data_IF_548407246088
#
_entry.id   IF_548407246088
#
_cell.length_a   1.000
_cell.length_b   1.000
_cell.length_c   1.000
_cell.angle_alpha   90.00
_cell.angle_beta   90.00
_cell.angle_gamma   90.00
#
_symmetry.space_group_name_H-M   'P 1'
#
loop_
_entity.id
_entity.type
_entity.pdbx_description
1 polymer ?
#
# COMPACT_ATOMS: atom_id res chain seq x y z
N UNK A 1 -13.01 -2.16 -3.39
CA UNK A 1 -14.34 -1.87 -3.44
C UNK A 1 -14.72 -0.77 -4.66
N UNK A 2 -15.48 -1.44 -5.82
CA UNK A 2 -16.08 0.06 -6.69
C UNK A 2 -16.48 1.14 -6.01
N UNK A 3 -15.92 2.44 -6.65
CA UNK A 3 -15.94 3.98 -5.88
C UNK A 3 -17.61 4.37 -5.67
N UNK A 4 -18.12 3.07 -7.13
CA UNK A 4 -20.00 3.63 -6.95
C UNK A 4 -20.29 2.97 -5.49
N UNK A 5 -19.77 1.62 -4.75
CA UNK A 5 -20.53 0.99 -3.56
C UNK A 5 -19.84 2.22 -2.22
N UNK A 6 -18.76 2.75 -2.89
CA UNK A 6 -18.49 3.12 -1.34
C UNK A 6 -18.92 4.69 -1.47
N UNK A 7 -19.29 5.61 -2.51
CA UNK A 7 -20.07 6.37 -2.44
C UNK A 7 -21.41 6.34 -1.98
N UNK A 8 -22.31 5.27 -2.46
CA UNK A 8 -23.68 4.65 -1.96
C UNK A 8 -23.69 4.78 -0.40
N UNK A 9 -22.85 3.72 0.22
CA UNK A 9 -22.73 3.54 1.35
C UNK A 9 -22.38 4.91 2.26
N UNK A 10 -21.33 6.17 1.86
CA UNK A 10 -21.10 6.96 2.23
C UNK A 10 -22.25 7.86 2.44
N UNK A 11 -23.37 7.82 1.58
CA UNK A 11 -24.21 8.64 1.01
C UNK A 11 -25.56 8.45 2.13
N UNK A 12 -25.38 6.81 2.35
CA UNK A 12 -26.85 6.20 3.23
C UNK A 12 -26.17 6.72 4.64
N UNK A 13 -25.06 6.63 5.40
CA UNK A 13 -24.50 7.01 6.65
C UNK A 13 -24.80 8.47 7.09
N UNK A 14 -24.47 9.58 6.56
CA UNK A 14 -24.85 10.57 6.05
C UNK A 14 -26.52 10.82 6.44
N UNK A 15 -27.15 10.47 5.65
CA UNK A 15 -28.37 10.17 5.50
C UNK A 15 -29.47 10.02 6.99
N UNK A 16 -28.23 8.75 7.40
CA UNK A 16 -28.69 7.91 8.68
C UNK A 16 -28.43 8.84 9.78
N UNK A 17 -27.39 9.30 9.56
CA UNK A 17 -26.96 10.85 10.38
C UNK A 17 -27.37 11.96 10.58
N UNK A 18 -28.09 12.47 9.58
CA UNK A 18 -28.97 13.87 10.01
C UNK A 18 -30.53 13.47 9.94
N UNK A 19 -30.90 12.27 9.58
CA UNK A 19 -32.03 11.73 10.16
C UNK A 19 -32.17 11.65 11.93
N UNK A 20 -31.08 10.91 12.43
CA UNK A 20 -31.22 10.81 13.91
C UNK A 20 -30.66 11.97 14.59
N UNK A 21 -29.83 13.33 13.93
CA UNK A 21 -30.01 14.43 14.48
C UNK A 21 -31.52 14.90 14.43
N UNK A 22 -31.76 14.98 13.29
CA UNK A 22 -33.03 16.02 13.41
C UNK A 22 -34.09 14.98 14.43
N UNK A 23 -34.40 13.69 14.65
CA UNK A 23 -35.14 13.38 15.16
C UNK A 23 -34.52 13.89 17.07
N UNK A 24 -33.02 13.92 16.87
CA UNK A 24 -32.53 14.24 18.58
C UNK A 24 -32.97 15.76 18.88
N UNK A 25 -33.17 16.07 17.71
CA UNK A 25 -33.60 17.70 18.18
C UNK A 25 -34.72 18.08 18.16
N UNK A 26 -35.65 17.56 17.23
CA UNK A 26 -37.40 17.33 16.73
C UNK A 26 -37.70 17.27 18.73
N UNK A 27 -36.62 16.12 19.44
CA UNK A 27 -37.47 15.60 20.91
C UNK A 27 -36.85 16.26 21.83
N UNK A 28 -37.41 17.75 21.95
CA UNK A 28 -37.70 19.08 22.93
C UNK A 28 -38.17 18.34 24.70
N UNK A 29 -39.03 17.70 24.57
CA UNK A 29 -39.31 17.39 26.08
C UNK A 29 -38.44 16.83 27.08
N UNK A 30 -37.76 16.02 26.56
CA UNK A 30 -36.75 14.56 27.08
C UNK A 30 -35.36 15.42 27.04
N UNK A 31 -35.30 15.36 28.27
CA UNK A 31 -33.87 16.50 28.55
C UNK A 31 -32.79 15.84 28.88
N UNK A 32 -33.07 14.55 29.07
CA UNK A 32 -32.13 13.17 29.55
C UNK A 32 -31.82 12.77 28.34
N UNK A 33 -32.74 12.14 27.65
CA UNK A 33 -32.31 11.14 26.03
C UNK A 33 -31.59 12.72 25.25
N UNK A 34 -31.71 13.52 25.45
CA UNK A 34 -30.95 14.99 24.49
C UNK A 34 -29.11 14.94 25.19
N UNK A 35 -29.54 15.25 26.32
CA UNK A 35 -28.06 15.18 27.11
C UNK A 35 -27.18 13.26 26.58
N UNK A 36 -27.69 12.21 26.66
CA UNK A 36 -26.97 11.64 26.22
C UNK A 36 -26.60 11.02 25.03
N UNK A 37 -27.77 11.55 23.79
CA UNK A 37 -26.94 11.74 22.00
C UNK A 37 -26.33 12.93 21.85
N UNK A 38 -26.12 14.40 22.87
CA UNK A 38 -25.02 15.29 22.06
C UNK A 38 -23.41 14.65 22.21
N UNK A 39 -23.31 13.62 22.98
CA UNK A 39 -21.82 13.52 22.80
C UNK A 39 -21.49 12.85 21.36
N UNK A 40 -22.53 11.31 20.64
CA UNK A 40 -22.85 11.28 19.55
C UNK A 40 -22.75 12.11 18.35
N UNK A 41 -23.65 12.99 18.73
CA UNK A 41 -23.71 14.02 17.37
C UNK A 41 -22.57 14.81 17.56
N UNK A 42 -22.16 15.33 18.55
CA UNK A 42 -20.78 16.20 18.20
C UNK A 42 -19.65 15.23 17.14
N UNK A 43 -19.30 13.91 18.34
CA UNK A 43 -18.47 13.24 17.59
C UNK A 43 -18.81 12.92 15.75
N UNK A 44 -20.02 12.42 15.45
CA UNK A 44 -20.54 12.81 13.59
C UNK A 44 -20.49 13.85 12.75
N UNK A 45 -20.61 15.01 13.69
CA UNK A 45 -20.33 16.35 13.27
C UNK A 45 -18.92 16.53 12.82
N UNK A 46 -17.90 16.48 14.22
CA UNK A 46 -16.79 15.99 14.12
C UNK A 46 -16.51 15.59 13.20
N UNK A 47 -16.66 13.95 12.56
CA UNK A 47 -15.99 13.16 11.80
C UNK A 47 -16.72 14.46 10.03
N UNK A 48 -18.12 14.81 9.84
CA UNK A 48 -18.05 15.72 8.95
C UNK A 48 -17.22 17.00 8.35
N UNK A 49 -17.41 17.84 9.66
CA UNK A 49 -16.03 18.91 9.68
C UNK A 49 -14.83 18.54 9.05
N UNK A 50 -14.33 17.45 9.84
CA UNK A 50 -13.37 16.82 9.12
C UNK A 50 -13.45 16.69 7.82
N UNK A 51 -14.21 16.00 7.10
CA UNK A 51 -14.21 15.39 5.86
C UNK A 51 -14.37 16.38 4.77
N UNK A 52 -15.29 17.68 5.49
CA UNK A 52 -15.41 18.70 4.57
C UNK A 52 -14.14 19.89 3.66
N UNK A 53 -13.17 20.01 4.87
CA UNK A 53 -11.86 20.33 4.42
C UNK A 53 -10.95 19.97 3.35
N UNK A 54 -10.91 18.63 4.18
CA UNK A 54 -10.45 17.33 3.56
C UNK A 54 -10.86 17.12 1.55
N UNK A 55 -11.91 17.13 1.51
CA UNK A 55 -12.31 17.20 0.44
C UNK A 55 -12.04 18.30 -0.57
N UNK A 56 -12.35 19.70 -0.02
CA UNK A 56 -12.24 20.65 -0.58
C UNK A 56 -10.62 20.84 -1.07
N UNK A 57 -9.80 20.68 -0.16
CA UNK A 57 -8.44 21.01 -0.26
C UNK A 57 -7.60 19.83 -1.48
N UNK A 58 -8.63 18.73 -2.14
CA UNK A 58 -8.15 17.66 -2.57
C UNK A 58 -9.12 17.42 -4.18
N UNK A 59 -10.27 18.24 -4.61
CA UNK A 59 -11.06 18.45 -5.66
C UNK A 59 -10.02 18.60 -6.94
N UNK A 60 -8.55 18.77 -6.67
CA UNK A 60 -7.24 18.80 -8.26
C UNK A 60 -7.19 17.37 -7.59
N UNK A 61 -7.01 16.67 -7.49
CA UNK A 61 -5.96 15.36 -6.96
C UNK A 61 -7.17 14.11 -7.63
N UNK A 62 -8.26 14.54 -7.79
CA UNK A 62 -9.24 13.14 -8.06
C UNK A 62 -9.78 12.49 -6.97
N UNK A 63 -10.82 11.78 -7.63
CA UNK A 63 -11.73 11.01 -6.41
C UNK A 63 -11.01 9.71 -5.85
N UNK A 64 -10.07 9.12 -6.63
CA UNK A 64 -9.26 7.94 -5.84
C UNK A 64 -8.37 8.21 -4.51
N UNK A 65 -7.94 9.60 -4.85
CA UNK A 65 -7.09 10.02 -3.32
C UNK A 65 -8.42 9.90 -2.28
N UNK A 66 -9.15 10.67 -2.68
CA UNK A 66 -10.63 10.51 -1.35
C UNK A 66 -10.43 8.87 -0.42
N UNK A 67 -10.20 7.88 -1.25
CA UNK A 67 -10.16 6.76 -0.39
C UNK A 67 -8.81 6.27 0.34
N UNK A 68 -7.82 7.45 -0.04
CA UNK A 68 -6.66 7.02 0.87
C UNK A 68 -6.93 6.60 2.87
N UNK A 69 -6.13 5.65 3.52
CA UNK A 69 -6.27 5.18 4.61
C UNK A 69 -6.27 6.42 5.71
N UNK A 70 -5.63 7.72 5.31
CA UNK A 70 -5.80 8.69 6.17
C UNK A 70 -7.31 9.37 6.69
N UNK A 71 -7.50 9.07 5.90
CA UNK A 71 -9.16 9.70 5.83
C UNK A 71 -10.42 9.09 6.45
N UNK A 72 -9.62 7.39 6.26
CA UNK A 72 -10.95 6.59 6.57
C UNK A 72 -10.95 6.61 7.99
N UNK A 73 -10.20 7.03 8.64
CA UNK A 73 -10.04 7.20 10.43
C UNK A 73 -11.18 8.24 11.28
N UNK A 74 -11.22 9.46 10.23
CA UNK A 74 -12.41 10.24 10.33
C UNK A 74 -13.56 10.04 9.92
N UNK A 75 -14.08 9.04 8.89
CA UNK A 75 -15.19 8.60 8.52
C UNK A 75 -15.40 7.42 9.73
N UNK A 76 -15.07 6.89 10.33
CA UNK A 76 -14.99 5.69 10.73
C UNK A 76 -15.98 6.63 12.48
N UNK A 77 -15.43 7.67 12.66
CA UNK A 77 -16.43 8.23 14.01
C UNK A 77 -17.73 8.67 13.92
N UNK A 78 -17.89 8.70 12.37
CA UNK A 78 -19.53 8.86 11.91
C UNK A 78 -20.62 7.59 11.87
N UNK A 79 -19.46 6.31 11.60
CA UNK A 79 -19.96 5.20 11.79
C UNK A 79 -20.04 4.44 13.32
N UNK A 80 -19.55 5.04 14.25
CA UNK A 80 -19.03 4.97 15.74
C UNK A 80 -20.37 5.83 16.48
N UNK A 81 -20.60 6.95 15.91
CA UNK A 81 -21.51 8.07 16.36
C UNK A 81 -22.78 6.97 16.01
N UNK A 82 -23.42 6.92 14.76
CA UNK A 82 -25.03 5.57 14.36
C UNK A 82 -24.87 5.18 15.35
N UNK A 83 -23.81 3.83 15.76
CA UNK A 83 -23.68 2.47 16.16
C UNK A 83 -24.71 2.74 17.89
N UNK A 84 -23.89 4.48 18.32
CA UNK A 84 -24.64 4.47 19.39
C UNK A 84 -26.09 5.00 19.34
N UNK A 85 -26.05 6.10 18.65
CA UNK A 85 -27.36 6.87 18.57
C UNK A 85 -28.54 6.16 18.12
N UNK A 86 -28.42 5.04 16.91
CA UNK A 86 -29.66 4.10 16.58
C UNK A 86 -30.19 3.41 17.66
N UNK A 87 -29.62 2.59 18.58
CA UNK A 87 -29.77 1.76 19.54
C UNK A 87 -30.86 2.81 20.61
N UNK A 88 -30.01 3.96 20.82
CA UNK A 88 -30.61 5.36 21.75
C UNK A 88 -31.90 5.25 21.50
N UNK A 89 -32.06 5.78 20.04
CA UNK A 89 -33.47 6.45 19.91
C UNK A 89 -34.35 5.11 19.25
N UNK A 90 -34.03 3.98 19.08
CA UNK A 90 -34.80 2.97 19.11
C UNK A 90 -35.14 2.40 20.52
N UNK A 91 -34.69 3.02 21.48
CA UNK A 91 -35.14 2.32 23.36
C UNK A 91 -36.15 3.28 23.59
N UNK A 92 -35.50 4.86 22.99
CA UNK A 92 -36.76 5.81 23.36
C UNK A 92 -37.89 5.71 22.44
N UNK A 93 -37.80 5.38 21.25
CA UNK A 93 -39.27 5.33 20.33
C UNK A 93 -40.35 4.19 21.10
N UNK A 94 -39.42 2.79 21.32
CA UNK A 94 -39.63 1.83 22.13
C UNK A 94 -40.15 1.86 23.47
N UNK A 95 -40.43 2.94 24.39
CA UNK A 95 -40.57 3.50 25.13
C UNK A 95 -41.81 4.20 25.50
N UNK A 96 -41.92 5.07 24.32
CA UNK A 96 -42.88 6.11 24.16
C UNK A 96 -44.31 5.15 23.23
N UNK A 97 -43.88 4.02 22.72
CA UNK A 97 -45.09 3.77 21.59
C UNK A 97 -45.23 2.61 22.21
N UNK A 98 -46.88 2.41 22.49
CA UNK A 98 -47.87 1.14 22.74
C UNK A 98 -47.98 0.39 22.18
N UNK A 99 -48.02 -0.02 20.62
CA UNK A 99 -47.71 -1.17 20.32
C UNK A 99 -47.23 -2.41 20.11
N UNK A 100 -47.86 -3.67 20.56
CA UNK A 100 -46.64 -4.73 21.09
C UNK A 100 -45.82 -5.26 20.08
N UNK A 101 -46.34 -5.12 18.52
CA UNK A 101 -45.67 -5.37 17.69
C UNK A 101 -44.52 -4.16 17.04
N UNK A 102 -44.47 -2.93 17.88
CA UNK A 102 -43.31 -2.75 17.30
C UNK A 102 -41.60 -2.72 18.53
N UNK A 103 -42.52 -3.05 19.88
CA UNK A 103 -41.64 -3.99 20.60
C UNK A 103 -40.98 -4.77 20.05
N UNK A 104 -41.34 -6.09 19.32
CA UNK A 104 -40.94 -7.28 18.81
C UNK A 104 -40.16 -7.05 17.88
N UNK A 105 -40.56 -5.54 17.12
CA UNK A 105 -39.84 -5.75 15.56
C UNK A 105 -38.66 -4.72 15.54
N UNK A 106 -38.80 -3.85 16.75
CA UNK A 106 -37.48 -3.15 17.25
C UNK A 106 -35.90 -3.65 17.46
N UNK A 107 -35.71 -4.84 18.17
CA UNK A 107 -34.52 -5.21 18.36
C UNK A 107 -34.03 -6.06 17.14
N UNK A 108 -35.28 -6.73 16.52
CA UNK A 108 -34.94 -7.54 15.73
C UNK A 108 -34.17 -6.64 14.54
N UNK A 109 -34.78 -5.23 14.01
CA UNK A 109 -33.72 -4.49 13.05
C UNK A 109 -32.95 -4.30 13.20
N UNK A 110 -32.39 -3.68 14.38
CA UNK A 110 -31.38 -3.42 15.36
C UNK A 110 -30.40 -4.65 15.05
N UNK A 111 -30.59 -5.54 15.27
CA UNK A 111 -29.47 -6.74 15.33
C UNK A 111 -29.25 -7.37 13.26
N UNK A 112 -30.55 -6.81 12.39
CA UNK A 112 -30.59 -7.48 11.12
C UNK A 112 -29.18 -5.79 10.57
N UNK A 113 -29.17 -5.06 11.25
CA UNK A 113 -28.83 -4.22 10.86
C UNK A 113 -27.36 -3.83 11.45
N UNK A 114 -27.17 -4.38 12.81
CA UNK A 114 -25.60 -5.04 12.92
C UNK A 114 -25.26 -6.00 12.42
N UNK A 115 -25.82 -7.03 12.20
CA UNK A 115 -25.04 -8.50 11.32
C UNK A 115 -24.51 -7.78 9.21
N UNK A 116 -25.94 -7.29 8.97
CA UNK A 116 -25.77 -6.77 8.15
C UNK A 116 -23.89 -5.65 7.96
N UNK A 117 -24.27 -5.04 9.01
CA UNK A 117 -23.04 -3.91 8.77
C UNK A 117 -21.27 -4.65 9.35
N UNK A 118 -21.24 -6.01 10.13
CA UNK A 118 -20.14 -7.18 10.70
C UNK A 118 -20.25 -7.60 9.12
N UNK A 119 -21.09 -8.48 8.99
CA UNK A 119 -21.22 -8.83 7.44
C UNK A 119 -20.27 -8.35 6.06
N UNK A 120 -20.61 -6.82 5.78
CA UNK A 120 -19.99 -5.96 5.40
C UNK A 120 -18.54 -5.87 5.45
N UNK A 121 -18.18 -5.07 6.69
CA UNK A 121 -17.27 -5.21 7.48
C UNK A 121 -16.18 -6.50 6.96
N UNK A 122 -16.26 -7.47 7.33
CA UNK A 122 -16.05 -8.80 7.29
C UNK A 122 -15.71 -9.40 5.93
N UNK A 123 -16.49 -8.98 4.90
CA UNK A 123 -15.95 -9.00 3.27
C UNK A 123 -15.34 -7.86 3.18
N UNK A 124 -15.03 -6.78 3.47
CA UNK A 124 -14.13 -5.87 3.26
C UNK A 124 -13.17 -5.80 3.43
N UNK A 125 -12.90 -6.45 4.66
CA UNK A 125 -11.44 -6.59 5.56
C UNK A 125 -10.62 -7.40 4.81
N UNK A 126 -10.73 -8.91 4.45
CA UNK A 126 -10.05 -9.82 3.48
C UNK A 126 -9.54 -8.86 2.17
N UNK A 127 -10.33 -7.86 1.41
CA UNK A 127 -9.91 -7.40 0.47
C UNK A 127 -8.56 -6.33 1.49
N UNK A 128 -9.10 -5.55 1.99
CA UNK A 128 -8.16 -4.77 2.34
C UNK A 128 -6.88 -5.22 3.04
N UNK A 129 -6.79 -6.45 3.63
CA UNK A 129 -5.41 -6.99 3.78
C UNK A 129 -4.64 -7.38 2.84
N UNK A 130 -5.04 -7.74 1.39
CA UNK A 130 -4.67 -8.23 0.70
C UNK A 130 -4.06 -6.81 -0.23
N UNK A 131 -4.49 -5.52 -0.39
CA UNK A 131 -3.98 -4.24 -0.95
C UNK A 131 -3.47 -3.91 -0.03
N UNK A 132 -3.22 -4.04 1.44
CA UNK A 132 -2.22 -3.86 2.58
C UNK A 132 -0.86 -4.63 1.88
N UNK A 133 -0.94 -5.60 1.99
CA UNK A 133 0.31 -6.13 1.63
C UNK A 133 1.14 -6.01 -0.05
N UNK A 134 -0.02 -5.67 -0.98
CA UNK A 134 0.76 -5.13 -2.34
C UNK A 134 1.37 -3.69 -1.89
N UNK A 135 0.57 -3.14 -0.90
CA UNK A 135 1.15 -1.82 -0.63
C UNK A 135 2.44 -1.67 -0.15
N UNK A 136 2.61 -2.63 1.15
CA UNK A 136 3.77 -2.73 1.83
C UNK A 136 4.74 -3.53 0.90
N UNK A 137 4.56 -4.13 -0.24
CA UNK A 137 5.73 -4.70 -1.06
C UNK A 137 5.58 -3.04 -2.33
N UNK A 138 4.77 -2.67 -2.42
CA UNK A 138 5.37 -1.21 -3.37
C UNK A 138 6.27 -0.41 -2.56
N UNK A 139 5.92 -0.16 -1.33
CA UNK A 139 6.61 0.46 0.03
C UNK A 139 7.88 0.39 -0.19
N UNK A 140 8.22 -1.13 -0.27
CA UNK A 140 9.76 -1.12 0.30
C UNK A 140 10.79 -1.39 -0.99
N UNK A 141 10.07 -1.45 -2.76
CA UNK A 141 10.61 -1.30 -3.93
C UNK A 141 11.00 0.25 -4.06
N UNK A 142 9.62 1.18 -3.36
CA UNK A 142 9.96 3.08 -3.25
C UNK A 142 10.67 3.20 -2.26
N UNK A 143 11.32 2.38 -1.39
CA UNK A 143 12.29 2.87 -0.18
C UNK A 143 13.89 2.43 -1.31
N UNK A 144 13.62 1.32 -1.75
CA UNK A 144 14.84 1.16 -2.71
C UNK A 144 15.10 1.92 -3.30
N UNK A 145 14.03 2.54 -4.17
CA UNK A 145 14.32 3.24 -5.27
C UNK A 145 15.04 5.23 -4.75
N UNK A 146 14.44 5.12 -3.30
CA UNK A 146 14.99 6.27 -3.09
C UNK A 146 16.50 6.16 -2.57
N UNK A 147 17.00 4.89 -2.18
CA UNK A 147 18.08 4.74 -1.85
C UNK A 147 19.46 4.57 -2.75
N UNK A 148 18.61 4.29 -3.78
CA UNK A 148 19.50 4.51 -5.30
C UNK A 148 19.69 5.63 -6.34
N UNK A 149 18.76 6.05 -5.69
CA UNK A 149 18.19 7.46 -6.83
C UNK A 149 19.59 8.49 -7.05
N UNK A 150 20.61 8.44 -6.57
CA UNK A 150 21.89 8.80 -6.25
C UNK A 150 22.86 8.12 -7.61
N UNK A 151 22.67 6.92 -7.33
CA UNK A 151 23.15 5.78 -8.54
C UNK A 151 22.99 5.74 -9.40
N UNK A 152 21.56 5.51 -9.13
CA UNK A 152 20.68 4.83 -10.96
C UNK A 152 19.25 6.06 -10.79
N UNK A 153 18.95 6.04 -12.30
CA UNK A 153 17.40 6.61 -13.18
C UNK A 153 16.47 6.26 -12.36
N UNK A 154 15.86 6.18 -11.08
CA UNK A 154 14.91 5.80 -10.11
C UNK A 154 13.90 6.47 -9.77
N UNK A 155 13.49 7.87 -11.34
CA UNK A 155 12.53 8.51 -11.09
C UNK A 155 10.96 8.43 -11.33
N UNK A 156 10.98 7.24 -12.52
CA UNK A 156 9.92 6.51 -12.91
C UNK A 156 9.37 5.60 -11.87
N UNK A 157 9.70 4.71 -11.06
CA UNK A 157 9.63 4.29 -9.90
C UNK A 157 9.23 4.63 -9.01
N UNK A 158 10.19 6.21 -8.31
CA UNK A 158 9.46 7.08 -7.10
C UNK A 158 8.34 7.55 -7.48
N UNK A 159 7.87 8.12 -8.66
CA UNK A 159 6.70 8.34 -9.41
C UNK A 159 5.77 7.85 -9.04
N UNK A 160 5.83 6.15 -9.14
CA UNK A 160 4.67 5.16 -9.36
C UNK A 160 4.15 4.72 -8.49
N UNK A 161 5.33 4.84 -7.14
CA UNK A 161 5.07 4.31 -5.67
C UNK A 161 4.60 5.55 -4.60
N UNK A 162 5.12 6.31 -5.26
CA UNK A 162 4.83 7.48 -3.82
C UNK A 162 3.86 8.50 -4.40
N UNK A 163 3.85 9.05 -5.17
CA UNK A 163 2.75 10.01 -5.83
C UNK A 163 3.54 11.49 -5.66
N UNK A 164 5.07 11.11 -5.09
CA UNK A 164 5.80 12.53 -4.94
C UNK A 164 6.87 12.74 -5.80
N UNK A 165 7.12 13.95 -6.32
CA UNK A 165 7.75 14.92 -7.24
C UNK A 165 9.61 14.06 -7.23
N UNK A 166 10.17 13.50 -7.89
CA UNK A 166 11.18 12.31 -7.57
C UNK A 166 12.06 13.27 -7.39
N UNK A 167 12.32 14.86 -8.29
CA UNK A 167 13.08 15.51 -7.16
C UNK A 167 13.53 16.11 -5.83
N UNK A 168 12.15 16.23 -5.71
CA UNK A 168 12.17 16.62 -3.77
C UNK A 168 12.31 15.55 -3.19
N UNK A 169 11.66 14.05 -3.77
CA UNK A 169 12.45 13.12 -2.65
C UNK A 169 13.98 12.47 -2.85
N UNK A 170 14.30 12.99 -3.59
CA UNK A 170 16.19 12.89 -3.93
C UNK A 170 16.40 13.71 -3.08
N UNK A 171 16.07 15.39 -2.97
CA UNK A 171 16.65 16.28 -2.35
C UNK A 171 16.47 15.89 -1.10
N UNK A 172 15.06 15.61 -0.11
CA UNK A 172 14.57 15.54 1.27
C UNK A 172 15.61 14.20 1.85
N UNK A 173 16.08 13.33 0.72
CA UNK A 173 16.48 12.31 1.03
C UNK A 173 18.35 12.10 1.38
N UNK A 174 18.30 13.19 0.35
CA UNK A 174 19.63 14.21 0.34
C UNK A 174 19.97 14.55 1.77
N UNK A 175 19.06 15.25 2.11
CA UNK A 175 19.08 16.02 3.37
C UNK A 175 19.27 15.26 4.34
N UNK A 176 18.09 13.83 4.51
CA UNK A 176 17.97 13.01 5.91
C UNK A 176 19.60 12.32 5.73
N UNK A 177 20.05 11.90 4.61
CA UNK A 177 20.99 11.05 4.88
C UNK A 177 22.64 11.98 5.54
N UNK A 178 22.42 13.37 4.56
CA UNK A 178 23.53 14.07 5.19
C UNK A 178 23.38 14.46 7.25
N UNK A 179 22.06 14.40 7.43
CA UNK A 179 21.97 14.48 8.78
C UNK A 179 22.05 13.26 9.82
N UNK A 180 22.24 11.94 8.73
CA UNK A 180 22.73 10.86 9.38
C UNK A 180 21.31 9.95 10.04
N UNK A 181 20.12 10.57 9.34
CA UNK A 181 19.08 10.38 9.91
C UNK A 181 18.19 9.29 8.51
N UNK A 182 18.78 8.82 7.68
CA UNK A 182 18.38 7.67 6.57
C UNK A 182 18.99 6.44 6.48
N UNK A 183 18.11 5.37 7.47
CA UNK A 183 18.86 4.00 7.00
C UNK A 183 17.70 2.96 5.86
N UNK A 184 18.68 2.36 5.38
CA UNK A 184 20.24 2.04 4.92
C UNK A 184 20.49 3.90 4.61
N UNK A 185 21.31 4.43 4.28
CA UNK A 185 22.40 5.29 3.87
C UNK A 185 21.94 5.49 2.49
N UNK A 186 22.40 6.34 1.33
CA UNK A 186 22.16 6.77 -0.13
C UNK A 186 23.63 6.06 -0.89
N UNK A 187 22.87 5.05 -1.31
CA UNK A 187 24.10 4.53 -2.38
C UNK A 187 24.19 5.26 -3.91
N UNK A 188 25.61 5.80 -3.79
CA UNK A 188 26.40 7.02 -4.30
C UNK A 188 26.89 6.28 -5.58
N UNK A 189 27.56 5.17 -5.47
CA UNK A 189 27.93 4.06 -6.53
C UNK A 189 27.38 3.16 -7.27
N UNK A 190 27.03 3.18 -8.92
CA UNK A 190 26.91 2.14 -8.73
C UNK A 190 27.85 1.12 -9.16
N UNK A 191 29.06 1.06 -8.78
CA UNK A 191 30.17 -0.28 -8.60
C UNK A 191 29.47 -1.09 -7.40
N UNK A 192 28.89 -2.54 -8.10
CA UNK A 192 28.15 -3.18 -6.77
C UNK A 192 29.43 -3.78 -6.08
N UNK A 193 30.62 -4.19 -6.14
CA UNK A 193 31.79 -4.08 -5.54
C UNK A 193 32.50 -3.73 -5.06
N UNK A 194 31.95 -2.49 -4.95
CA UNK A 194 32.66 -1.63 -3.60
C UNK A 194 31.23 -1.44 -1.99
N UNK A 195 30.20 -2.47 -2.78
CA UNK A 195 29.36 -2.38 -1.55
C UNK A 195 29.04 -3.88 -1.06
N UNK A 196 28.30 -4.38 0.54
CA UNK A 196 28.55 -5.69 0.72
C UNK A 196 28.00 -6.15 -0.20
N UNK A 197 28.07 -7.81 -0.37
CA UNK A 197 27.17 -8.53 -1.31
C UNK A 197 27.96 -9.80 -0.88
N UNK A 198 27.45 -10.67 -1.78
CA UNK A 198 27.15 -12.36 -1.81
C UNK A 198 27.06 -13.03 -2.83
N UNK A 199 27.89 -13.85 -3.01
CA UNK A 199 27.83 -14.48 -4.68
C UNK A 199 26.55 -15.26 -3.91
N UNK A 200 26.16 -16.45 -5.49
CA UNK A 200 24.76 -17.28 -5.65
C UNK A 200 24.94 -18.86 -4.58
N UNK A 201 26.40 -18.89 -4.15
CA UNK A 201 26.42 -20.20 -3.19
C UNK A 201 25.81 -19.82 -1.85
N UNK A 202 25.17 -19.10 -1.27
CA UNK A 202 24.78 -18.64 -0.31
C UNK A 202 23.39 -19.61 -0.10
N UNK A 203 22.90 -20.20 1.31
CA UNK A 203 21.53 -20.47 1.58
C UNK A 203 20.55 -19.52 1.50
N UNK A 204 21.31 -17.82 1.67
CA UNK A 204 20.26 -16.58 2.49
C UNK A 204 19.05 -16.12 1.38
N UNK A 205 19.21 -16.56 0.30
CA UNK A 205 18.43 -15.88 -0.67
C UNK A 205 17.86 -17.10 -1.74
N UNK A 206 16.74 -17.44 -1.79
CA UNK A 206 16.28 -17.75 -3.32
C UNK A 206 15.99 -16.60 -4.12
N UNK A 207 15.98 -17.36 -5.78
CA UNK A 207 15.36 -16.78 -6.23
C UNK A 207 15.67 -17.07 -7.83
N UNK A 208 15.60 -16.46 -8.81
CA UNK A 208 15.92 -16.92 -10.57
C UNK A 208 15.66 -15.97 -11.45
N UNK A 209 16.51 -15.66 -12.12
CA UNK A 209 15.88 -14.84 -13.77
C UNK A 209 14.81 -15.78 -14.44
N UNK A 210 13.80 -15.76 -14.64
CA UNK A 210 12.88 -16.45 -15.50
C UNK A 210 12.59 -15.94 -17.07
N UNK A 211 13.05 -14.82 -17.58
CA UNK A 211 12.65 -14.23 -18.87
C UNK A 211 13.40 -13.03 -18.95
N UNK A 212 13.57 -12.70 -20.69
CA UNK A 212 14.77 -12.15 -20.85
C UNK A 212 14.22 -11.80 -21.97
N UNK A 213 13.56 -10.09 -22.62
CA UNK A 213 13.35 -10.35 -23.66
C UNK A 213 13.29 -8.81 -24.10
N UNK A 214 13.44 -8.50 -25.43
CA UNK A 214 12.91 -7.20 -25.89
C UNK A 214 11.77 -6.58 -26.26
N UNK A 215 11.66 -5.43 -25.63
CA UNK A 215 10.14 -4.79 -25.71
C UNK A 215 9.94 -3.22 -26.60
N UNK A 216 8.93 -3.39 -26.76
CA UNK A 216 8.37 -2.26 -27.04
C UNK A 216 9.13 -0.66 -27.24
N UNK A 217 9.54 0.16 -27.98
CA UNK A 217 10.16 1.18 -27.61
C UNK A 217 11.57 1.57 -27.25
N UNK A 218 12.36 0.17 -27.74
CA UNK A 218 14.07 -0.42 -27.44
C UNK A 218 14.17 -0.39 -26.21
N UNK A 219 13.42 -0.70 -25.48
CA UNK A 219 13.84 -1.23 -24.09
C UNK A 219 14.21 -2.97 -24.19
N UNK A 220 14.92 -3.43 -23.11
CA UNK A 220 15.14 -4.70 -22.94
C UNK A 220 14.74 -4.83 -20.91
N UNK A 221 13.46 -5.96 -21.25
CA UNK A 221 12.55 -6.45 -20.36
C UNK A 221 13.72 -7.42 -19.42
N UNK A 222 13.37 -7.53 -18.22
CA UNK A 222 13.76 -8.70 -17.74
C UNK A 222 12.96 -9.08 -16.41
N UNK A 223 12.41 -10.50 -16.25
CA UNK A 223 11.83 -10.94 -14.93
C UNK A 223 11.94 -12.17 -13.98
N UNK A 224 11.60 -11.99 -12.41
CA UNK A 224 12.27 -13.16 -12.46
C UNK A 224 11.25 -13.29 -10.87
N UNK A 225 12.00 -13.95 -9.43
CA UNK A 225 11.89 -13.60 -8.55
C UNK A 225 12.83 -13.89 -7.17
N UNK A 226 12.74 -13.12 -6.29
CA UNK A 226 13.82 -13.45 -5.26
C UNK A 226 13.25 -13.18 -3.94
N UNK A 227 13.49 -14.24 -2.72
CA UNK A 227 12.91 -14.59 -1.69
C UNK A 227 13.94 -14.26 -0.62
N UNK A 228 14.07 -12.97 0.47
CA UNK A 228 15.04 -13.48 1.39
C UNK A 228 14.61 -14.68 2.92
N UNK A 229 15.24 -15.94 2.26
CA UNK A 229 14.66 -16.74 3.18
C UNK A 229 14.62 -16.56 4.40
N UNK A 230 16.06 -16.31 5.13
CA UNK A 230 16.35 -15.86 6.62
C UNK A 230 15.29 -14.65 7.31
N UNK A 231 14.95 -13.90 6.23
CA UNK A 231 13.90 -12.61 7.18
C UNK A 231 12.38 -13.40 6.73
N UNK A 232 12.15 -14.54 6.07
CA UNK A 232 10.84 -14.79 5.63
C UNK A 232 10.35 -13.94 4.71
N UNK A 233 10.88 -13.11 3.90
CA UNK A 233 10.41 -12.06 2.96
C UNK A 233 10.62 -11.78 1.94
N UNK A 234 10.13 -11.40 0.71
CA UNK A 234 10.64 -10.82 -0.45
C UNK A 234 11.63 -9.78 -0.18
N UNK A 235 12.99 -9.38 -1.41
CA UNK A 235 13.94 -8.71 -1.57
C UNK A 235 13.40 -7.44 -2.07
N UNK A 236 13.89 -6.45 -0.96
CA UNK A 236 12.97 -4.69 -1.07
C UNK A 236 13.21 -5.13 -2.65
N UNK A 237 14.15 -4.55 -3.32
CA UNK A 237 14.41 -4.42 -4.88
C UNK A 237 15.55 -5.45 -5.31
N UNK A 238 15.14 -5.74 -7.01
CA UNK A 238 16.60 -6.47 -7.34
C UNK A 238 17.22 -5.77 -8.40
N UNK A 239 18.40 -5.49 -8.36
CA UNK A 239 19.66 -4.53 -8.76
C UNK A 239 19.99 -5.61 -9.93
N UNK A 240 20.01 -4.89 -11.81
CA UNK A 240 20.48 -5.45 -12.01
C UNK A 240 22.04 -5.05 -12.63
N UNK A 241 23.01 -5.68 -12.60
CA UNK A 241 24.36 -5.16 -13.08
C UNK A 241 25.05 -6.05 -14.49
N UNK A 242 25.50 -5.49 -14.75
CA UNK A 242 26.70 -6.16 -15.19
C UNK A 242 28.32 -6.21 -15.29
N UNK A 243 29.02 -7.45 -15.61
CA UNK A 243 30.42 -7.53 -15.14
C UNK A 243 31.24 -6.91 -15.96
N UNK A 244 32.09 -5.37 -15.97
CA UNK A 244 33.06 -5.41 -17.03
C UNK A 244 34.24 -6.56 -17.42
N UNK A 245 35.20 -5.87 -18.60
CA UNK A 245 36.30 -7.04 -18.40
C UNK A 245 37.18 -7.24 -17.46
N UNK A 246 37.02 -6.17 -16.85
CA UNK A 246 37.96 -5.84 -15.86
C UNK A 246 37.79 -6.51 -14.35
N UNK A 247 36.37 -7.32 -14.59
CA UNK A 247 35.76 -7.88 -13.48
C UNK A 247 34.48 -7.27 -12.36
N UNK A 248 34.36 -5.89 -12.82
CA UNK A 248 33.67 -5.07 -11.69
C UNK A 248 32.53 -5.04 -12.47
N UNK A 249 31.46 -5.22 -11.21
CA UNK A 249 29.81 -5.44 -11.03
C UNK A 249 29.43 -3.52 -10.95
N UNK A 250 28.48 -3.62 -12.22
CA UNK A 250 28.11 -1.78 -12.39
C UNK A 250 26.22 -2.30 -12.37
N UNK A 251 25.74 -1.74 -11.91
CA UNK A 251 24.68 -1.88 -11.80
C UNK A 251 23.85 -0.80 -12.98
N UNK A 252 23.18 -0.87 -13.74
CA UNK A 252 21.95 -0.56 -14.66
C UNK A 252 20.77 -0.19 -14.55
N UNK A 253 20.05 -1.05 -13.59
CA UNK A 253 18.97 -0.51 -13.52
C UNK A 253 18.36 -1.60 -12.16
N UNK A 254 17.35 -0.94 -11.48
CA UNK A 254 16.62 -1.93 -10.61
C UNK A 254 15.08 -1.97 -10.63
N UNK A 255 14.38 -3.25 -10.50
CA UNK A 255 13.33 -3.91 -10.46
C UNK A 255 12.31 -2.05 -10.52
N UNK A 256 11.17 -2.34 -11.53
CA UNK A 256 10.17 -1.80 -11.74
C UNK A 256 8.85 -2.06 -11.08
N UNK A 257 8.68 -2.88 -10.28
CA UNK A 257 7.37 -3.35 -10.21
C UNK A 257 7.63 -4.77 -9.51
N UNK A 258 6.54 -5.07 -8.21
CA UNK A 258 6.53 -6.38 -7.77
C UNK A 258 5.60 -6.83 -8.57
N UNK A 259 5.49 -8.01 -8.31
CA UNK A 259 4.56 -8.95 -9.25
C UNK A 259 3.68 -10.35 -8.22
N UNK A 260 2.89 -10.51 -7.84
CA UNK A 260 2.48 -11.65 -7.43
C UNK A 260 2.47 -12.85 -7.94
N UNK A 261 2.98 -13.94 -6.73
CA UNK A 261 3.48 -15.23 -7.22
C UNK A 261 2.95 -16.08 -5.72
N UNK A 262 1.96 -17.05 -6.45
CA UNK A 262 1.66 -17.86 -5.67
C UNK A 262 2.34 -19.01 -6.00
N UNK A 263 2.83 -19.03 -6.98
CA UNK A 263 3.91 -20.60 -7.42
C UNK A 263 4.90 -20.33 -6.16
N UNK A 264 5.71 -19.20 -6.17
CA UNK A 264 6.85 -18.97 -5.07
C UNK A 264 6.15 -19.52 -3.65
N UNK A 265 5.00 -18.85 -3.32
CA UNK A 265 4.44 -19.74 -2.22
C UNK A 265 4.35 -20.36 -1.83
N UNK A 266 3.58 -21.87 -2.85
CA UNK A 266 3.97 -23.13 -2.67
C UNK A 266 5.01 -23.79 -2.71
N UNK A 267 6.31 -23.30 -3.69
CA UNK A 267 6.93 -23.43 -3.46
C UNK A 267 8.06 -24.00 -2.46
N UNK A 268 8.03 -22.64 -1.52
CA UNK A 268 8.69 -21.66 -0.59
C UNK A 268 8.21 -22.42 0.80
N UNK A 269 6.39 -22.72 0.88
CA UNK A 269 6.03 -23.19 1.89
C UNK A 269 5.77 -21.72 2.79
N UNK A 270 5.71 -20.38 1.92
CA UNK A 270 5.76 -19.10 2.96
C UNK A 270 4.54 -18.54 2.49
N UNK A 271 3.77 -17.73 2.89
CA UNK A 271 2.58 -16.60 2.48
C UNK A 271 3.17 -15.37 2.46
N UNK A 272 4.36 -15.11 3.04
CA UNK A 272 5.21 -13.87 3.16
C UNK A 272 5.66 -13.12 1.79
N UNK A 273 5.80 -14.87 0.50
CA UNK A 273 6.73 -15.17 -0.25
C UNK A 273 5.74 -14.57 -1.28
N UNK A 274 4.30 -13.69 -1.16
CA UNK A 274 3.40 -13.55 -2.34
C UNK A 274 3.91 -12.57 -3.41
N UNK A 275 4.71 -11.74 -3.05
CA UNK A 275 5.21 -10.46 -3.97
C UNK A 275 6.51 -10.82 -3.62
N UNK A 276 7.15 -11.78 -4.16
CA UNK A 276 8.64 -12.07 -4.51
C UNK A 276 9.17 -11.68 -5.83
N UNK A 277 7.60 -11.82 -6.97
CA UNK A 277 7.83 -11.34 -8.08
C UNK A 277 8.55 -9.91 -8.48
N UNK A 278 9.51 -9.55 -9.75
CA UNK A 278 9.36 -8.25 -10.03
C UNK A 278 10.39 -8.76 -11.77
N UNK A 279 9.61 -7.80 -11.78
CA UNK A 279 10.35 -6.75 -13.53
C UNK A 279 11.06 -5.68 -13.57
N UNK A 280 12.01 -5.65 -14.14
CA UNK A 280 12.92 -4.68 -14.52
C UNK A 280 13.30 -3.89 -16.23
N UNK A 281 13.16 -2.99 -16.15
CA UNK A 281 13.73 -2.24 -17.37
C UNK A 281 14.47 -1.16 -17.76
N UNK A 282 15.52 -1.96 -18.83
CA UNK A 282 16.41 -0.49 -19.13
C UNK A 282 16.75 -0.06 -20.92
N UNK A 283 17.27 0.68 -21.25
CA UNK A 283 17.65 0.39 -22.29
C UNK A 283 19.21 -0.15 -22.82
N UNK A 284 19.01 -0.99 -23.67
CA UNK A 284 20.33 -2.19 -23.52
C UNK A 284 21.67 -1.61 -24.54
N UNK A 285 21.48 0.10 -24.79
CA UNK A 285 22.50 0.58 -24.63
C UNK A 285 23.41 0.84 -23.84
N UNK A 286 23.13 0.69 -22.40
CA UNK A 286 23.27 1.07 -20.85
C UNK A 286 24.44 0.34 -20.97
N UNK A 287 24.36 -1.20 -21.92
CA UNK A 287 25.29 -2.24 -21.39
C UNK A 287 26.30 -2.24 -22.61
N UNK A 288 27.70 -2.60 -22.35
CA UNK A 288 28.69 -2.89 -23.43
C UNK A 288 28.33 -3.82 -24.03
N UNK A 289 28.62 -4.10 -25.29
CA UNK A 289 28.07 -5.49 -26.22
C UNK A 289 28.45 -6.92 -25.66
N UNK A 290 28.17 -7.86 -25.46
CA UNK A 290 29.09 -9.28 -24.88
C UNK A 290 29.24 -9.09 -23.04
N UNK A 291 28.52 -8.02 -22.90
CA UNK A 291 28.53 -8.19 -21.25
C UNK A 291 27.79 -9.28 -20.78
N UNK A 292 28.44 -9.65 -19.90
CA UNK A 292 27.26 -10.56 -19.17
C UNK A 292 26.52 -9.35 -18.25
N UNK A 293 25.51 -10.04 -18.34
CA UNK A 293 24.01 -9.32 -17.10
C UNK A 293 23.77 -10.37 -15.80
N UNK A 294 23.55 -9.66 -14.87
CA UNK A 294 22.84 -10.69 -13.90
C UNK A 294 21.99 -9.88 -12.85
N UNK A 295 21.17 -10.32 -11.92
CA UNK A 295 20.50 -10.14 -11.31
C UNK A 295 21.16 -9.99 -9.62
N UNK A 296 20.90 -9.14 -8.89
CA UNK A 296 20.88 -8.96 -7.45
C UNK A 296 20.23 -8.92 -6.54
N UNK A 297 19.42 -9.39 -5.51
CA UNK A 297 18.61 -9.24 -4.78
C UNK A 297 19.50 -7.97 -3.80
N UNK A 298 18.45 -7.13 -3.46
CA UNK A 298 18.71 -6.31 -2.19
C UNK A 298 18.00 -6.48 -0.75
N UNK A 299 18.95 -6.31 0.17
CA UNK A 299 18.23 -6.07 1.56
C UNK A 299 18.42 -4.89 2.09
N UNK A 300 17.65 -4.03 1.52
CA UNK A 300 17.43 -2.80 2.53
C UNK A 300 17.59 -2.25 3.82
N UNK A 301 17.08 -3.94 4.78
CA UNK A 301 17.91 -3.33 6.45
C UNK A 301 18.57 -3.65 6.52
N UNK A 302 19.54 -4.30 5.59
CA UNK A 302 20.87 -4.64 6.51
C UNK A 302 21.79 -4.67 4.82
N UNK A 303 22.04 -3.26 4.39
CA UNK A 303 22.40 -2.96 2.88
C UNK A 303 23.30 -4.05 2.29
N UNK A 304 22.61 -5.10 1.79
CA UNK A 304 23.24 -6.03 1.20
C UNK A 304 22.80 -6.49 0.14
N UNK A 305 23.85 -7.18 -1.26
CA UNK A 305 22.94 -7.49 -2.33
C UNK A 305 23.61 -9.14 -2.48
N UNK A 306 22.62 -10.06 -2.81
CA UNK A 306 23.07 -11.06 -3.15
C UNK A 306 22.53 -11.68 -4.32
N UNK A 307 23.48 -12.41 -5.23
CA UNK A 307 23.46 -12.10 -6.34
C UNK A 307 22.59 -13.51 -6.63
N UNK A 308 21.66 -13.73 -7.74
CA UNK A 308 20.74 -14.60 -7.80
C UNK A 308 21.83 -15.64 -9.09
N UNK A 309 20.48 -16.64 -9.15
CA UNK A 309 21.22 -17.56 -10.29
C UNK A 309 20.86 -17.13 -11.48
N UNK A 310 21.71 -17.75 -12.54
CA UNK A 310 21.09 -17.69 -13.67
C UNK A 310 21.78 -16.56 -14.57
N UNK A 311 22.03 -16.59 -15.67
CA UNK A 311 22.54 -15.15 -16.38
C UNK A 311 21.60 -14.77 -17.80
N UNK A 312 21.38 -13.09 -17.45
CA UNK A 312 20.99 -12.10 -18.70
C UNK A 312 21.31 -12.75 -20.00
N UNK A 313 21.26 -13.32 -21.12
CA UNK A 313 21.27 -13.34 -22.33
C UNK A 313 21.10 -12.50 -23.46
N UNK A 314 21.45 -11.64 -23.67
CA UNK A 314 20.84 -10.21 -24.59
C UNK A 314 20.90 -10.51 -26.18
N UNK A 315 19.69 -10.86 -26.76
CA UNK A 315 19.22 -10.94 -28.03
C UNK A 315 20.65 -10.45 -28.80
N UNK A 316 21.41 -10.86 -29.50
CA UNK A 316 22.73 -9.97 -30.24
C UNK A 316 21.34 -9.48 -31.66
N UNK A 317 21.16 -7.99 -31.46
CA UNK A 317 20.84 -7.37 -32.52
C UNK A 317 21.54 -7.30 -33.81
#
# INVERSE_FOLDING_TARGET
MPLTAATVAGALLLAGFFIAAAYVFAERADRQFRTRALPWLALGLYSIGCAIPASLGRVGLGVPQALDSRYVTFSLYLTVALIALVPMIFTHLRDRTEPLRLRLRAPAVCTTLALAYVGFYAAGFGNSVALLEERAARYRLGRAAVVFSHALDTAPIIKSNNSTIPATARHLAGTLDYLGLLQPPLIRTARLDQLPHERADGEEVSGNVERSAPLEGGLYGVSGWAALEEKSRPADCVVLAYQTLAGQWIAVAISDKVVRRPDVVRHLDNDDQLWSGWTAKFPPRAIPPGAKLTAWAFDADEPMFYQLPGEIVMARR
#
